data_IF_865252067414
#
_entry.id   IF_865252067414
#
_cell.length_a   1.000
_cell.length_b   1.000
_cell.length_c   1.000
_cell.angle_alpha   90.00
_cell.angle_beta   90.00
_cell.angle_gamma   90.00
#
_symmetry.space_group_name_H-M   'P 1'
#
loop_
_entity.id
_entity.type
_entity.pdbx_description
1 polymer ?
#
# COMPACT_ATOMS: atom_id res chain seq x y z
N UNK A 1 -4.69 -4.87 35.20
CA UNK A 1 -4.82 -3.85 35.82
C UNK A 1 -5.43 -3.13 35.38
N UNK A 2 -6.64 -2.43 34.74
CA UNK A 2 -7.72 -0.80 34.78
C UNK A 2 -7.87 -0.89 32.97
N UNK A 3 -9.02 -1.33 32.73
CA UNK A 3 -9.96 0.05 32.42
C UNK A 3 -9.54 0.55 31.26
N UNK A 4 -10.25 0.68 30.08
CA UNK A 4 -11.76 0.61 29.52
C UNK A 4 -12.01 2.32 28.93
N UNK A 5 -12.15 2.87 28.27
CA UNK A 5 -13.08 3.50 27.55
C UNK A 5 -13.28 3.44 26.42
N UNK A 6 -15.04 3.33 26.07
CA UNK A 6 -15.55 3.78 24.90
C UNK A 6 -16.41 5.47 25.13
N UNK A 7 -16.65 5.84 23.93
CA UNK A 7 -17.37 6.68 23.93
C UNK A 7 -17.31 7.47 22.57
N UNK A 8 -19.28 7.05 21.99
CA UNK A 8 -19.71 7.54 21.15
C UNK A 8 -20.04 9.05 20.28
N UNK A 9 -20.69 9.33 19.26
CA UNK A 9 -21.33 10.71 19.06
C UNK A 9 -20.73 11.05 17.98
N UNK A 10 -21.50 11.77 17.01
CA UNK A 10 -22.56 11.51 16.41
C UNK A 10 -22.49 11.87 15.20
N UNK A 11 -23.63 11.35 14.32
CA UNK A 11 -24.66 12.13 13.03
C UNK A 11 -24.88 13.16 13.27
N UNK A 12 -24.71 13.91 12.36
CA UNK A 12 -25.75 15.17 11.78
C UNK A 12 -25.98 15.13 10.06
N UNK A 13 -27.33 15.22 9.93
CA UNK A 13 -27.86 15.19 8.36
C UNK A 13 -28.61 16.39 8.32
N UNK A 14 -28.29 16.69 7.14
CA UNK A 14 -29.03 18.27 6.62
C UNK A 14 -29.52 17.50 5.42
N UNK A 15 -30.99 17.73 5.04
CA UNK A 15 -32.12 18.16 4.20
C UNK A 15 -31.52 18.97 3.48
N UNK A 16 -31.44 19.30 2.30
CA UNK A 16 -31.82 20.21 1.41
C UNK A 16 -33.12 19.95 0.12
N UNK A 17 -34.18 20.36 0.07
CA UNK A 17 -34.98 20.31 -1.08
C UNK A 17 -34.62 20.84 -1.80
N UNK A 18 -35.20 21.06 -3.09
CA UNK A 18 -35.52 21.77 -4.21
C UNK A 18 -36.61 21.94 -5.11
N UNK A 19 -37.47 22.35 -5.64
CA UNK A 19 -38.58 22.84 -6.21
C UNK A 19 -38.34 22.75 -7.72
N UNK A 20 -38.99 21.54 -8.59
CA UNK A 20 -38.81 21.86 -10.25
C UNK A 20 -40.34 22.59 -10.64
N UNK A 21 -40.36 23.58 -11.81
CA UNK A 21 -41.36 24.49 -12.31
C UNK A 21 -41.89 23.37 -13.37
N UNK A 22 -42.94 23.68 -13.96
CA UNK A 22 -43.89 23.30 -15.13
C UNK A 22 -43.68 22.87 -16.32
N UNK A 23 -43.86 22.14 -16.98
CA UNK A 23 -43.40 21.88 -18.26
C UNK A 23 -44.96 22.24 -19.58
N UNK A 24 -44.67 23.34 -19.85
CA UNK A 24 -45.61 23.56 -20.83
C UNK A 24 -45.82 22.40 -22.54
N UNK A 25 -47.08 22.70 -23.02
CA UNK A 25 -47.15 21.88 -23.87
C UNK A 25 -47.21 22.75 -24.80
N UNK A 26 -46.87 22.81 -25.95
CA UNK A 26 -47.38 23.64 -27.41
C UNK A 26 -46.96 22.62 -28.54
N UNK A 27 -48.51 22.39 -29.31
CA UNK A 27 -48.62 21.99 -30.33
C UNK A 27 -48.47 22.90 -31.41
N UNK A 28 -48.13 22.80 -32.92
CA UNK A 28 -47.61 23.66 -33.92
C UNK A 28 -47.63 22.33 -35.13
N UNK A 29 -48.37 22.22 -36.37
CA UNK A 29 -48.57 21.64 -37.42
C UNK A 29 -47.84 21.87 -38.08
N UNK A 30 -47.51 21.23 -39.14
CA UNK A 30 -46.01 21.31 -40.71
C UNK A 30 -47.17 21.18 -41.38
N UNK A 31 -47.12 22.28 -42.64
CA UNK A 31 -47.34 22.24 -44.19
C UNK A 31 -46.61 21.37 -45.24
N UNK A 32 -47.44 20.33 -46.35
CA UNK A 32 -46.94 19.46 -47.11
C UNK A 32 -45.99 19.77 -47.83
N UNK A 33 -44.59 19.14 -48.02
CA UNK A 33 -43.78 19.38 -48.33
C UNK A 33 -43.54 18.76 -49.91
N UNK A 34 -43.01 19.89 -50.59
CA UNK A 34 -42.79 19.65 -52.21
C UNK A 34 -41.62 19.17 -52.60
N UNK A 35 -41.55 18.10 -53.77
CA UNK A 35 -40.45 17.35 -53.90
C UNK A 35 -39.70 18.24 -54.73
N UNK A 36 -38.20 18.61 -54.55
CA UNK A 36 -37.49 19.12 -55.39
C UNK A 36 -35.91 18.44 -55.83
N UNK A 37 -35.60 17.99 -57.32
CA UNK A 37 -34.84 17.24 -57.39
C UNK A 37 -33.58 17.07 -57.65
N UNK A 38 -33.27 15.92 -56.47
CA UNK A 38 -31.47 15.95 -56.01
C UNK A 38 -30.44 15.75 -57.12
N UNK A 39 -29.57 17.29 -56.86
CA UNK A 39 -28.60 17.37 -57.41
C UNK A 39 -27.31 16.66 -56.82
N UNK A 40 -26.78 15.44 -57.52
CA UNK A 40 -25.63 15.19 -56.54
C UNK A 40 -24.25 15.43 -55.93
N UNK A 41 -24.31 16.56 -54.76
CA UNK A 41 -22.79 16.56 -54.28
C UNK A 41 -22.49 15.94 -53.14
N UNK A 42 -22.12 14.55 -53.13
CA UNK A 42 -21.26 13.89 -51.76
C UNK A 42 -20.56 14.38 -51.16
N UNK A 43 -20.91 15.22 -50.27
CA UNK A 43 -20.15 15.89 -49.19
C UNK A 43 -20.45 15.32 -48.04
N UNK A 44 -19.59 14.00 -48.11
CA UNK A 44 -19.03 12.40 -47.42
C UNK A 44 -17.84 13.27 -46.28
N UNK A 45 -17.36 14.23 -46.73
CA UNK A 45 -15.75 14.18 -46.46
C UNK A 45 -15.19 15.22 -44.58
N UNK A 46 -16.37 15.34 -44.11
CA UNK A 46 -15.84 15.88 -43.10
C UNK A 46 -15.07 15.35 -41.47
N UNK A 47 -15.67 13.60 -41.66
CA UNK A 47 -14.92 13.06 -40.43
C UNK A 47 -13.23 12.94 -40.93
N UNK A 48 -12.94 13.10 -42.02
CA UNK A 48 -11.15 12.71 -42.23
C UNK A 48 -10.35 14.20 -41.54
N UNK A 49 -11.42 15.49 -41.33
CA UNK A 49 -10.32 16.49 -40.94
C UNK A 49 -10.53 16.18 -39.30
N UNK A 50 -11.00 15.62 -38.80
CA UNK A 50 -10.89 15.24 -37.28
C UNK A 50 -10.01 13.84 -36.78
N UNK A 51 -9.91 13.23 -37.85
CA UNK A 51 -8.86 12.06 -37.53
C UNK A 51 -7.53 11.96 -37.36
N UNK A 52 -6.69 13.29 -38.18
CA UNK A 52 -5.86 13.29 -37.11
C UNK A 52 -5.36 13.62 -35.42
N UNK A 53 -6.88 14.31 -34.86
CA UNK A 53 -6.75 14.76 -33.69
C UNK A 53 -7.33 13.34 -33.28
N UNK A 54 -8.16 12.81 -33.44
CA UNK A 54 -8.78 11.46 -32.54
C UNK A 54 -7.31 10.54 -32.52
N UNK A 55 -6.61 10.20 -33.45
CA UNK A 55 -5.33 9.29 -33.88
C UNK A 55 -4.58 9.96 -33.10
N UNK A 56 -3.94 11.37 -32.63
CA UNK A 56 -3.21 11.96 -31.56
C UNK A 56 -3.65 11.50 -30.31
N UNK A 57 -5.20 11.49 -29.93
CA UNK A 57 -5.52 11.36 -28.66
C UNK A 57 -5.10 9.59 -28.30
N UNK A 58 -5.65 8.85 -29.31
CA UNK A 58 -5.40 7.30 -29.01
C UNK A 58 -4.12 7.13 -28.96
N UNK A 59 -2.97 7.89 -30.15
CA UNK A 59 -1.81 7.24 -29.35
C UNK A 59 -1.26 8.00 -27.83
N UNK A 60 -1.43 9.03 -27.58
CA UNK A 60 -1.12 9.57 -26.26
C UNK A 60 -1.59 8.74 -25.42
N UNK A 61 -3.13 8.11 -25.64
CA UNK A 61 -3.82 7.23 -24.25
C UNK A 61 -3.22 6.35 -24.43
N UNK A 62 -2.67 5.28 -25.37
CA UNK A 62 -1.86 4.08 -25.92
C UNK A 62 -0.24 4.17 -24.93
N UNK A 63 0.11 5.37 -25.08
CA UNK A 63 1.69 5.66 -24.69
C UNK A 63 1.49 5.40 -23.06
N UNK A 64 0.38 6.36 -22.70
CA UNK A 64 0.64 6.36 -21.13
C UNK A 64 0.35 5.27 -20.47
N UNK A 65 -0.81 4.35 -21.19
CA UNK A 65 -1.26 3.11 -21.02
C UNK A 65 0.12 1.66 -20.92
N UNK A 66 0.62 2.32 -22.34
CA UNK A 66 1.60 1.16 -22.28
C UNK A 66 2.90 1.62 -21.11
N UNK A 67 3.32 2.87 -20.84
CA UNK A 67 3.94 3.30 -19.15
C UNK A 67 3.74 2.76 -17.92
N UNK A 68 1.91 2.47 -17.94
CA UNK A 68 1.61 2.66 -17.01
C UNK A 68 1.49 0.73 -16.62
N UNK A 69 1.00 -0.20 -18.12
CA UNK A 69 1.41 -1.07 -17.70
C UNK A 69 2.81 -1.81 -17.68
N UNK A 70 3.94 -1.02 -17.85
CA UNK A 70 4.92 -1.71 -17.70
C UNK A 70 5.52 -1.64 -16.20
N UNK A 71 4.58 -0.88 -15.30
CA UNK A 71 5.03 -0.59 -13.39
C UNK A 71 3.25 -0.28 -13.31
N UNK A 72 2.67 -1.09 -13.38
CA UNK A 72 1.57 -1.15 -12.59
C UNK A 72 1.39 -0.96 -11.06
N UNK A 73 0.69 0.22 -10.53
CA UNK A 73 1.07 0.55 -9.05
C UNK A 73 0.47 -0.65 -8.04
N UNK A 74 0.57 -1.10 -7.06
CA UNK A 74 0.61 -2.25 -6.41
C UNK A 74 -1.02 -2.21 -6.18
N UNK A 75 -2.06 -2.61 -5.96
CA UNK A 75 -3.47 -2.69 -5.22
C UNK A 75 -3.44 -2.87 -3.70
N UNK A 76 -2.14 -1.65 -3.48
CA UNK A 76 -2.22 -1.69 -1.99
C UNK A 76 -2.46 0.03 -2.02
N UNK A 77 -3.25 0.27 -0.85
CA UNK A 77 -3.99 1.46 -0.26
C UNK A 77 -2.81 2.15 0.43
N UNK A 78 -2.42 3.77 0.24
CA UNK A 78 -1.82 4.91 0.84
C UNK A 78 -2.20 4.06 2.29
N UNK A 79 -3.03 3.73 2.75
CA UNK A 79 -3.57 3.90 4.16
C UNK A 79 -2.49 2.56 4.86
N UNK A 80 -3.03 1.53 4.22
CA UNK A 80 -2.22 -0.08 4.31
C UNK A 80 -0.36 0.29 4.31
N UNK A 81 0.18 1.35 3.34
CA UNK A 81 1.73 1.16 3.51
C UNK A 81 1.70 2.06 4.83
N UNK A 82 0.96 3.22 4.85
CA UNK A 82 2.07 3.86 5.93
C UNK A 82 1.37 3.39 7.23
N UNK A 83 -0.10 2.75 7.68
CA UNK A 83 -0.03 2.13 8.97
C UNK A 83 1.02 0.70 9.21
N UNK A 84 1.98 0.42 8.42
CA UNK A 84 2.71 -1.33 8.12
C UNK A 84 3.99 -0.20 8.32
N UNK A 85 4.03 0.77 7.57
CA UNK A 85 5.58 1.54 7.62
C UNK A 85 5.70 1.86 9.03
N UNK A 86 4.44 2.61 10.21
CA UNK A 86 4.36 3.28 11.16
C UNK A 86 4.49 2.11 12.09
N UNK A 87 4.29 0.78 11.73
CA UNK A 87 4.94 -0.03 12.34
C UNK A 87 5.98 -0.86 12.78
N UNK A 88 6.33 -0.65 11.66
CA UNK A 88 7.95 -1.79 11.08
C UNK A 88 8.82 -0.31 11.71
N UNK A 89 8.77 1.12 12.20
CA UNK A 89 9.51 2.00 12.62
C UNK A 89 9.43 2.05 13.86
N UNK A 90 8.27 1.39 14.66
CA UNK A 90 8.10 1.66 15.71
C UNK A 90 8.42 0.65 16.36
N UNK A 91 8.59 -0.47 15.38
CA UNK A 91 9.75 -2.25 16.09
C UNK A 91 11.11 -1.39 16.41
N UNK A 92 11.42 -1.07 15.05
CA UNK A 92 13.07 -0.29 15.10
C UNK A 92 12.90 0.51 16.27
N UNK A 93 12.21 1.34 16.65
CA UNK A 93 12.87 2.60 17.60
C UNK A 93 13.03 1.78 18.87
N UNK A 94 11.93 0.37 18.95
CA UNK A 94 12.01 0.18 20.38
C UNK A 94 13.28 -0.99 20.60
N UNK A 95 13.64 -1.61 19.63
CA UNK A 95 15.03 -2.16 19.27
C UNK A 95 16.23 -1.36 19.46
N UNK A 96 16.12 -0.11 18.55
CA UNK A 96 17.29 1.16 18.69
C UNK A 96 17.61 1.41 21.07
N UNK A 97 16.08 1.60 21.30
CA UNK A 97 15.87 2.14 22.86
C UNK A 97 16.70 1.14 23.54
N UNK A 98 16.12 -0.28 23.11
CA UNK A 98 16.78 -1.35 23.96
C UNK A 98 18.21 -1.72 23.57
N UNK A 99 18.94 -1.01 22.60
CA UNK A 99 20.17 -1.60 22.24
C UNK A 99 20.69 -0.08 22.99
N UNK A 100 20.42 0.90 23.19
CA UNK A 100 20.63 2.32 23.42
C UNK A 100 21.07 1.87 25.21
N UNK A 101 19.91 1.18 25.87
CA UNK A 101 20.65 0.83 27.20
C UNK A 101 21.62 0.62 27.17
N UNK A 102 22.41 -0.34 26.58
CA UNK A 102 23.83 -0.54 26.68
C UNK A 102 24.38 0.39 26.25
N UNK A 103 24.36 1.42 26.25
CA UNK A 103 25.49 2.97 25.71
C UNK A 103 25.77 3.82 26.95
N UNK A 104 26.55 4.37 26.64
CA UNK A 104 27.41 4.76 28.11
C UNK A 104 26.41 6.18 28.64
N UNK A 105 26.12 6.71 27.32
CA UNK A 105 24.92 7.81 27.54
C UNK A 105 23.63 7.34 28.91
N UNK A 106 23.25 6.11 28.87
CA UNK A 106 22.26 5.33 29.43
C UNK A 106 22.40 4.90 30.82
N UNK A 107 23.84 5.38 31.18
CA UNK A 107 24.42 4.35 32.61
C UNK A 107 24.05 5.62 33.79
N UNK A 108 23.88 6.75 33.70
CA UNK A 108 23.76 7.61 34.81
C UNK A 108 21.95 7.62 35.14
N UNK A 109 21.08 7.48 34.14
CA UNK A 109 19.94 7.21 33.78
C UNK A 109 19.30 5.76 34.55
N UNK A 110 20.17 5.20 34.71
CA UNK A 110 19.36 3.66 35.01
C UNK A 110 19.35 3.81 36.40
N UNK A 111 18.34 2.69 36.90
CA UNK A 111 18.36 2.71 38.45
C UNK A 111 19.78 1.31 38.95
N UNK A 112 19.92 1.10 40.17
CA UNK A 112 21.28 0.36 40.33
C UNK A 112 20.40 -0.53 40.66
N UNK A 113 19.25 -0.92 40.17
CA UNK A 113 19.32 -2.47 40.24
C UNK A 113 18.95 -2.93 38.61
N UNK A 114 18.70 -1.78 37.54
CA UNK A 114 18.68 -2.20 35.83
C UNK A 114 20.22 -1.72 35.59
N UNK A 115 21.14 -1.22 36.29
CA UNK A 115 22.59 -0.83 36.30
C UNK A 115 23.04 -2.71 36.25
N UNK A 116 22.52 -3.15 37.95
CA UNK A 116 22.73 -4.49 37.85
C UNK A 116 22.73 -5.67 36.88
N UNK A 117 20.99 -5.90 35.93
CA UNK A 117 20.75 -6.47 35.55
C UNK A 117 21.27 -6.37 33.94
N UNK A 118 21.74 -4.57 33.92
CA UNK A 118 22.15 -5.12 32.31
C UNK A 118 23.61 -5.38 32.59
N UNK A 119 24.17 -5.29 33.25
CA UNK A 119 25.58 -5.59 33.52
C UNK A 119 25.49 -7.25 33.71
N UNK A 120 24.53 -7.69 34.16
CA UNK A 120 24.98 -9.39 34.02
C UNK A 120 24.19 -9.96 32.77
N UNK A 121 23.42 -8.72 32.16
CA UNK A 121 23.14 -9.18 30.39
C UNK A 121 24.04 -9.13 29.62
N UNK A 122 24.73 -8.02 29.86
CA UNK A 122 25.85 -7.60 28.71
C UNK A 122 27.37 -8.97 29.00
N UNK A 123 27.30 -9.52 30.53
CA UNK A 123 28.59 -10.27 30.34
C UNK A 123 28.09 -11.83 29.67
N UNK A 124 26.90 -12.02 29.95
CA UNK A 124 26.57 -13.53 29.45
C UNK A 124 26.17 -13.12 27.73
N UNK A 125 25.79 -12.26 27.25
CA UNK A 125 25.86 -11.52 25.64
C UNK A 125 27.53 -11.66 25.61
N UNK A 126 28.42 -11.09 25.95
CA UNK A 126 30.03 -11.42 25.60
C UNK A 126 30.21 -12.69 25.34
N UNK A 127 30.04 -13.26 26.57
CA UNK A 127 30.41 -14.68 26.78
C UNK A 127 29.68 -15.53 25.65
N UNK A 128 28.45 -15.29 24.97
CA UNK A 128 28.20 -15.88 24.12
C UNK A 128 28.44 -15.79 22.79
N UNK A 129 28.87 -14.17 22.73
CA UNK A 129 29.81 -13.83 21.30
C UNK A 129 31.02 -14.09 20.94
N UNK A 130 31.71 -14.35 22.14
CA UNK A 130 32.83 -14.92 22.42
C UNK A 130 32.87 -16.49 21.72
N UNK A 131 32.10 -17.45 22.18
CA UNK A 131 31.62 -18.59 21.91
C UNK A 131 31.50 -18.72 19.95
N UNK A 132 30.57 -18.07 20.01
CA UNK A 132 29.70 -17.72 18.48
C UNK A 132 31.42 -18.04 17.41
N UNK A 133 31.87 -16.58 17.64
CA UNK A 133 33.50 -16.09 17.31
C UNK A 133 34.12 -16.96 17.26
N UNK A 134 34.39 -18.04 18.25
CA UNK A 134 35.50 -18.96 18.44
C UNK A 134 35.08 -20.32 17.50
N UNK A 135 33.81 -20.52 17.69
CA UNK A 135 32.99 -21.55 16.62
C UNK A 135 33.55 -21.49 15.31
N UNK A 136 34.08 -22.70 15.07
CA UNK A 136 34.57 -22.62 13.46
C UNK A 136 34.00 -23.64 12.44
N UNK A 137 32.59 -24.45 12.93
CA UNK A 137 31.91 -25.11 12.05
C UNK A 137 30.69 -24.46 10.86
N UNK A 138 30.61 -23.28 11.62
CA UNK A 138 29.68 -22.25 10.72
C UNK A 138 30.42 -21.24 9.86
N UNK A 139 30.40 -21.11 8.98
CA UNK A 139 30.76 -19.63 8.43
C UNK A 139 29.68 -18.35 8.68
N UNK A 140 30.02 -17.32 9.16
CA UNK A 140 28.97 -15.60 8.75
C UNK A 140 28.44 -16.01 7.73
N UNK A 141 27.25 -15.59 7.11
CA UNK A 141 27.13 -15.44 5.91
C UNK A 141 27.45 -14.02 5.85
N UNK A 142 28.42 -13.92 4.17
CA UNK A 142 29.04 -12.99 3.60
C UNK A 142 27.87 -11.80 2.77
N UNK A 143 26.76 -12.70 2.35
CA UNK A 143 26.02 -12.13 1.40
C UNK A 143 24.68 -11.63 2.41
N UNK A 144 25.20 -10.42 2.88
CA UNK A 144 24.43 -9.25 3.39
C UNK A 144 23.22 -9.03 3.10
N UNK A 145 22.22 -9.80 3.70
CA UNK A 145 20.97 -8.88 2.94
C UNK A 145 20.73 -7.30 2.62
N UNK A 146 21.47 -7.33 1.83
CA UNK A 146 21.06 -5.58 0.66
C UNK A 146 19.24 -5.41 0.65
N UNK A 147 18.59 -5.78 1.19
CA UNK A 147 17.32 -6.02 1.33
C UNK A 147 17.02 -4.90 0.37
N UNK A 148 17.06 -3.90 -0.05
CA UNK A 148 15.99 -3.25 -0.94
C UNK A 148 16.66 -1.66 -1.69
N UNK A 149 17.12 -1.56 -2.69
CA UNK A 149 17.38 -0.21 -3.58
C UNK A 149 16.15 -0.21 -4.19
N UNK A 150 15.28 1.05 -4.52
CA UNK A 150 14.31 1.77 -4.99
C UNK A 150 14.77 2.56 -5.56
N UNK A 151 15.58 1.95 -6.73
CA UNK A 151 16.10 3.09 -7.95
C UNK A 151 14.87 3.42 -9.04
N UNK A 152 15.09 4.82 -9.54
CA UNK A 152 14.26 5.40 -10.52
C UNK A 152 13.88 4.14 -12.02
N UNK A 153 14.73 3.23 -12.23
CA UNK A 153 15.01 2.25 -13.36
C UNK A 153 13.83 1.54 -13.24
N UNK A 154 12.81 1.11 -12.08
CA UNK A 154 11.52 0.38 -12.18
C UNK A 154 11.51 -0.72 -10.87
N UNK A 155 10.40 -0.95 -10.09
CA UNK A 155 9.82 -1.36 -9.30
C UNK A 155 9.66 -3.48 -9.74
N UNK A 156 10.42 -3.70 -11.02
CA UNK A 156 9.20 -4.79 -11.59
C UNK A 156 10.06 -6.06 -10.95
N UNK A 157 11.66 -6.47 -10.62
CA UNK A 157 11.75 -7.76 -10.09
C UNK A 157 12.69 -7.78 -9.21
N UNK A 158 14.18 -7.19 -9.23
CA UNK A 158 14.75 -6.85 -7.97
C UNK A 158 13.68 -6.46 -7.20
N UNK A 159 12.99 -5.59 -6.70
CA UNK A 159 12.40 -4.79 -5.39
C UNK A 159 11.40 -6.67 -4.97
N UNK A 160 10.48 -7.09 -6.00
CA UNK A 160 9.59 -8.25 -5.95
C UNK A 160 10.73 -9.34 -5.04
N UNK A 161 11.94 -9.60 -5.98
CA UNK A 161 12.50 -10.88 -5.11
C UNK A 161 13.24 -10.32 -3.83
N UNK A 162 13.55 -9.07 -3.69
CA UNK A 162 14.29 -8.85 -2.42
C UNK A 162 12.70 -8.25 -1.41
N UNK A 163 11.84 -8.25 -1.54
CA UNK A 163 10.58 -8.24 -0.94
C UNK A 163 10.21 -9.80 -0.65
N UNK A 164 10.64 -10.94 -1.37
CA UNK A 164 10.13 -11.86 -1.32
C UNK A 164 11.20 -12.41 -0.21
N UNK A 165 12.61 -12.28 -0.28
CA UNK A 165 13.70 -12.73 0.69
C UNK A 165 13.26 -12.09 1.61
N UNK A 166 12.65 -10.55 1.80
CA UNK A 166 12.28 -9.92 3.35
C UNK A 166 11.40 -10.59 3.86
N UNK A 167 10.31 -11.03 3.02
CA UNK A 167 8.91 -12.03 3.78
C UNK A 167 9.19 -13.10 4.10
N UNK A 168 10.26 -14.11 3.38
CA UNK A 168 10.93 -14.74 4.28
C UNK A 168 11.57 -15.09 5.23
N UNK A 169 12.49 -14.06 5.25
CA UNK A 169 13.14 -13.75 6.98
C UNK A 169 12.11 -13.47 7.81
N UNK A 170 11.16 -12.47 7.79
CA UNK A 170 10.55 -12.11 8.54
C UNK A 170 9.33 -13.59 8.95
N UNK A 171 8.95 -14.26 7.99
CA UNK A 171 8.30 -15.56 8.38
C UNK A 171 9.02 -16.53 9.25
N UNK A 172 10.24 -17.01 8.84
CA UNK A 172 11.69 -17.68 9.66
C UNK A 172 11.77 -17.42 10.68
N UNK A 173 12.02 -15.54 10.86
CA UNK A 173 12.48 -15.03 12.16
C UNK A 173 11.50 -15.09 13.14
N UNK A 174 10.52 -14.72 12.90
CA UNK A 174 9.11 -15.06 14.04
C UNK A 174 8.75 -16.73 14.37
N UNK A 175 8.63 -17.38 13.40
CA UNK A 175 8.11 -19.13 13.78
C UNK A 175 9.63 -19.68 14.48
N UNK A 176 11.08 -18.57 14.87
CA UNK A 176 12.28 -19.31 15.14
C UNK A 176 11.65 -19.09 17.11
N UNK A 177 11.61 -20.43 17.78
CA UNK A 177 11.30 -20.61 19.33
C UNK A 177 11.86 -19.92 20.19
N UNK A 178 13.07 -19.33 19.88
CA UNK A 178 13.88 -18.90 20.23
C UNK A 178 13.84 -17.09 20.78
N UNK A 179 12.93 -17.08 19.91
CA UNK A 179 12.35 -15.78 20.30
C UNK A 179 11.01 -15.74 21.63
N UNK A 180 10.95 -16.66 22.28
CA UNK A 180 10.95 -17.02 23.44
C UNK A 180 9.68 -16.11 24.13
N UNK A 181 8.45 -15.64 23.68
CA UNK A 181 7.63 -14.67 24.00
C UNK A 181 7.86 -12.96 24.19
N UNK A 182 9.48 -12.77 23.72
CA UNK A 182 9.84 -11.55 23.39
C UNK A 182 9.05 -10.61 22.52
N UNK A 183 8.13 -11.19 21.49
CA UNK A 183 8.11 -10.45 20.64
C UNK A 183 6.38 -10.38 21.88
N UNK A 184 5.61 -9.69 21.90
CA UNK A 184 4.34 -9.30 22.05
C UNK A 184 3.35 -9.78 21.24
N UNK A 185 1.98 -10.49 21.60
CA UNK A 185 1.26 -11.40 20.79
C UNK A 185 0.13 -10.21 20.42
N UNK A 186 0.37 -9.13 20.61
CA UNK A 186 -0.57 -7.87 19.79
C UNK A 186 0.58 -8.02 18.33
N UNK A 187 1.59 -7.98 18.26
CA UNK A 187 2.63 -7.58 17.36
C UNK A 187 2.26 -8.63 15.99
N UNK A 188 1.54 -9.80 16.58
CA UNK A 188 1.32 -11.09 15.48
C UNK A 188 -0.16 -10.82 14.47
N UNK A 189 -0.64 -9.79 14.89
CA UNK A 189 -1.95 -9.52 14.10
C UNK A 189 -1.27 -8.14 12.60
N UNK A 190 -0.49 -7.26 13.15
CA UNK A 190 0.76 -6.53 12.37
C UNK A 190 1.76 -7.35 11.82
N UNK A 191 1.94 -7.96 11.92
CA UNK A 191 2.93 -9.15 11.23
C UNK A 191 1.94 -9.87 9.95
N UNK A 192 0.95 -9.95 9.78
CA UNK A 192 0.08 -10.60 9.30
C UNK A 192 -0.27 -10.00 8.44
N UNK A 193 -0.30 -8.44 9.03
CA UNK A 193 -0.62 -7.27 8.23
C UNK A 193 0.14 -7.02 6.87
N UNK A 194 1.54 -7.31 7.76
CA UNK A 194 3.08 -6.61 7.06
C UNK A 194 3.58 -7.96 5.87
N UNK A 195 3.23 -9.12 6.01
CA UNK A 195 3.39 -10.53 5.39
C UNK A 195 2.64 -10.18 4.22
N UNK A 196 1.16 -10.43 4.78
CA UNK A 196 0.24 -10.07 3.43
C UNK A 196 0.42 -8.57 2.00
N UNK A 197 0.55 -7.42 3.22
CA UNK A 197 1.54 -6.53 2.34
C UNK A 197 2.26 -6.96 1.39
N UNK A 198 3.58 -7.46 1.88
CA UNK A 198 4.46 -7.70 0.84
C UNK A 198 4.35 -8.63 -0.04
N UNK A 199 3.35 -9.77 0.12
CA UNK A 199 2.66 -10.54 -0.51
C UNK A 199 2.10 -9.87 -1.81
N UNK A 200 1.39 -9.01 -1.64
CA UNK A 200 0.49 -8.31 -2.57
C UNK A 200 1.04 -7.39 -3.28
N UNK A 201 2.32 -7.16 -2.67
CA UNK A 201 3.64 -6.17 -3.17
C UNK A 201 4.03 -6.80 -4.12
N UNK A 202 4.51 -8.31 -4.45
CA UNK A 202 5.08 -9.64 -5.04
C UNK A 202 3.77 -10.10 -5.84
N UNK A 203 2.63 -9.64 -5.92
CA UNK A 203 2.22 -10.33 -7.02
C UNK A 203 1.93 -9.47 -8.35
N UNK A 204 2.71 -10.09 -9.20
CA UNK A 204 2.34 -10.01 -10.76
C UNK A 204 1.09 -10.04 -11.03
N UNK A 205 1.02 -9.10 -11.33
CA UNK A 205 -0.55 -8.24 -11.62
C UNK A 205 -0.44 -9.08 -12.93
N UNK A 206 -1.91 -9.74 -12.99
CA UNK A 206 -2.14 -10.80 -13.94
C UNK A 206 -2.27 -10.28 -15.11
N UNK A 207 -0.80 -11.28 -15.72
CA UNK A 207 -0.55 -11.32 -17.42
C UNK A 207 -1.80 -11.66 -17.70
N UNK A 208 -2.18 -10.95 -19.43
CA UNK A 208 -3.71 -11.64 -19.80
C UNK A 208 -2.74 -13.02 -20.51
N UNK A 209 -3.33 -13.90 -20.16
CA UNK A 209 -2.83 -15.40 -20.42
C UNK A 209 -2.52 -15.61 -22.04
N UNK A 210 -3.34 -14.67 -22.94
CA UNK A 210 -3.41 -14.23 -24.75
C UNK A 210 -2.12 -13.35 -25.32
N UNK A 211 -2.15 -12.43 -24.31
CA UNK A 211 -1.21 -11.25 -24.98
C UNK A 211 0.11 -11.40 -24.35
N UNK A 212 0.14 -11.94 -23.47
CA UNK A 212 1.20 -11.84 -21.91
C UNK A 212 1.80 -10.18 -21.68
N UNK A 213 0.96 -9.05 -21.74
CA UNK A 213 0.97 -8.01 -21.73
C UNK A 213 -0.17 -7.66 -20.09
N UNK A 214 -0.04 -6.80 -18.90
CA UNK A 214 -0.27 -6.48 -17.89
C UNK A 214 -1.49 -6.33 -18.26
N UNK A 215 -2.77 -6.33 -17.25
CA UNK A 215 -4.42 -5.79 -17.96
C UNK A 215 -4.55 -4.79 -16.36
N UNK A 216 -5.23 -4.07 -17.05
CA UNK A 216 -5.85 -3.11 -15.62
C UNK A 216 -7.35 -3.41 -15.55
N UNK A 217 -8.28 -4.05 -14.63
CA UNK A 217 -9.41 -4.49 -14.96
C UNK A 217 -9.62 -6.03 -15.33
N UNK A 218 -10.92 -6.16 -16.23
CA UNK A 218 -11.27 -7.37 -16.43
C UNK A 218 -11.21 -8.14 -17.97
N UNK A 219 -10.15 -6.47 -18.98
CA UNK A 219 -10.05 -7.00 -20.13
C UNK A 219 -8.66 -6.43 -20.30
N UNK A 220 -7.65 -7.77 -20.92
CA UNK A 220 -6.26 -7.10 -21.91
C UNK A 220 -6.89 -6.42 -22.78
N UNK A 221 -5.98 -4.97 -22.75
CA UNK A 221 -6.46 -3.80 -23.41
C UNK A 221 -5.46 -3.99 -24.67
N UNK A 222 -4.90 -4.36 -24.60
CA UNK A 222 -4.03 -5.11 -26.36
C UNK A 222 -5.01 -6.04 -27.11
N UNK A 223 -5.12 -7.04 -26.09
CA UNK A 223 -6.13 -7.70 -27.33
C UNK A 223 -7.71 -7.92 -27.18
N UNK A 224 -7.89 -7.12 -26.28
CA UNK A 224 -9.00 -6.99 -25.91
C UNK A 224 -9.99 -8.11 -25.29
N UNK A 225 -9.03 -8.84 -24.67
CA UNK A 225 -10.09 -10.46 -24.12
C UNK A 225 -10.15 -10.17 -22.50
N UNK A 226 -11.45 -10.86 -22.37
CA UNK A 226 -11.29 -10.92 -20.86
C UNK A 226 -10.47 -11.73 -20.55
N UNK A 227 -9.67 -12.02 -18.95
CA UNK A 227 -9.23 -12.66 -18.28
C UNK A 227 -9.51 -14.38 -18.37
N UNK A 228 -11.02 -14.81 -19.13
CA UNK A 228 -11.55 -15.96 -19.29
C UNK A 228 -10.96 -16.09 -21.00
N UNK A 229 -10.67 -15.37 -21.63
CA UNK A 229 -10.13 -15.23 -23.44
C UNK A 229 -11.03 -14.78 -23.93
N UNK A 230 -12.61 -13.86 -23.73
CA UNK A 230 -12.98 -13.50 -25.30
C UNK A 230 -13.00 -12.05 -25.00
N UNK A 231 -12.81 -12.08 -26.40
CA UNK A 231 -12.80 -10.57 -27.13
C UNK A 231 -14.09 -10.18 -26.82
N UNK A 232 -13.63 -8.32 -26.42
CA UNK A 232 -14.76 -7.51 -25.78
C UNK A 232 -15.89 -7.37 -27.37
N UNK A 233 -15.37 -7.61 -28.30
CA UNK A 233 -16.15 -7.57 -29.36
C UNK A 233 -17.38 -8.65 -30.42
N UNK A 234 -17.08 -9.64 -29.51
CA UNK A 234 -18.17 -11.02 -30.24
C UNK A 234 -19.40 -11.07 -29.16
N UNK A 235 -19.96 -10.92 -30.14
CA UNK A 235 -21.39 -11.35 -29.61
C UNK A 235 -21.49 -12.20 -28.10
N UNK A 236 -20.29 -13.34 -28.05
CA UNK A 236 -20.02 -14.20 -26.83
C UNK A 236 -19.69 -13.73 -25.76
N UNK A 237 -18.76 -11.95 -26.29
CA UNK A 237 -18.48 -11.57 -24.70
C UNK A 237 -19.56 -11.23 -23.69
N UNK A 238 -20.55 -10.76 -24.15
CA UNK A 238 -21.76 -10.70 -23.02
C UNK A 238 -22.08 -12.35 -22.63
N UNK A 239 -21.52 -13.53 -22.72
CA UNK A 239 -21.66 -14.81 -22.12
C UNK A 239 -19.99 -14.95 -22.08
N UNK A 240 -18.72 -14.31 -21.41
CA UNK A 240 -18.11 -14.55 -20.97
C UNK A 240 -18.16 -15.08 -19.84
N UNK A 241 -17.26 -16.26 -19.05
CA UNK A 241 -18.70 -16.32 -17.46
C UNK A 241 -18.69 -16.08 -16.24
N UNK A 242 -18.06 -15.07 -16.34
CA UNK A 242 -18.12 -14.36 -15.48
C UNK A 242 -20.28 -13.40 -15.22
N UNK A 243 -20.66 -13.93 -16.47
CA UNK A 243 -22.49 -13.91 -17.20
C UNK A 243 -22.72 -15.43 -17.63
N UNK A 244 -22.47 -16.39 -16.99
CA UNK A 244 -22.97 -18.03 -17.84
C UNK A 244 -24.11 -18.26 -17.40
N UNK A 245 -25.60 -17.77 -18.36
CA UNK A 245 -26.60 -18.41 -18.51
C UNK A 245 -26.74 -19.81 -19.19
N UNK A 246 -25.26 -20.69 -18.34
CA UNK A 246 -25.02 -22.33 -18.61
C UNK A 246 -26.28 -22.73 -18.09
N UNK A 247 -27.37 -23.87 -18.34
CA UNK A 247 -28.36 -24.08 -17.31
C UNK A 247 -27.30 -25.26 -16.20
N UNK A 248 -26.20 -25.52 -16.80
CA UNK A 248 -25.24 -26.21 -15.51
C UNK A 248 -24.34 -25.66 -15.03
N UNK A 249 -23.76 -24.42 -14.69
CA UNK A 249 -22.84 -23.62 -14.43
C UNK A 249 -22.96 -23.34 -13.17
N UNK A 250 -21.82 -24.11 -12.07
CA UNK A 250 -21.83 -23.88 -10.61
C UNK A 250 -21.10 -22.75 -10.84
N UNK A 251 -21.46 -22.06 -9.06
CA UNK A 251 -20.85 -20.60 -8.68
C UNK A 251 -19.95 -20.70 -8.13
N UNK A 252 -18.72 -20.03 -8.18
CA UNK A 252 -17.16 -19.98 -8.23
C UNK A 252 -17.27 -19.21 -7.15
N UNK A 253 -18.32 -19.34 -5.75
CA UNK A 253 -18.29 -18.49 -4.62
C UNK A 253 -18.71 -19.39 -3.62
N UNK A 254 -20.17 -20.01 -4.04
CA UNK A 254 -20.55 -21.13 -3.25
C UNK A 254 -21.03 -22.62 -3.77
N UNK A 255 -20.22 -22.97 -5.11
CA UNK A 255 -20.28 -24.25 -5.45
C UNK A 255 -21.77 -24.51 -6.29
N UNK A 256 -22.64 -24.16 -5.68
CA UNK A 256 -24.38 -24.38 -6.01
C UNK A 256 -24.38 -24.08 -7.88
N UNK A 257 -25.37 -25.17 -8.44
CA UNK A 257 -25.92 -24.62 -9.63
C UNK A 257 -26.63 -23.71 -9.72
N UNK A 258 -26.13 -22.96 -10.61
CA UNK A 258 -27.05 -21.38 -10.77
C UNK A 258 -28.27 -21.59 -11.88
N UNK A 259 -29.81 -21.47 -11.65
CA UNK A 259 -30.41 -21.69 -12.68
C UNK A 259 -30.66 -19.95 -12.74
N UNK A 260 -30.96 -19.89 -14.38
CA UNK A 260 -31.11 -18.66 -15.24
C UNK A 260 -29.78 -17.38 -15.16
N UNK A 261 -29.63 -17.17 -16.60
CA UNK A 261 -29.17 -15.95 -16.56
C UNK A 261 -29.45 -14.22 -16.16
N UNK A 262 -28.41 -13.91 -14.98
CA UNK A 262 -28.96 -12.97 -14.21
C UNK A 262 -26.89 -12.54 -13.20
N UNK A 263 -27.72 -10.93 -12.88
CA UNK A 263 -26.44 -10.67 -12.20
C UNK A 263 -25.84 -10.78 -11.23
N UNK A 264 -26.57 -11.92 -9.84
CA UNK A 264 -26.35 -12.49 -9.23
C UNK A 264 -26.61 -14.41 -8.90
N UNK A 265 -25.75 -14.43 -8.15
CA UNK A 265 -26.31 -16.14 -7.96
C UNK A 265 -27.51 -16.33 -6.71
N UNK A 266 -28.25 -17.36 -7.36
CA UNK A 266 -29.37 -17.18 -6.74
C UNK A 266 -29.34 -17.77 -4.88
N UNK A 267 -28.15 -19.14 -4.70
CA UNK A 267 -27.92 -19.18 -3.63
C UNK A 267 -27.60 -18.15 -2.50
N UNK A 268 -26.20 -17.66 -3.31
CA UNK A 268 -25.55 -16.61 -2.02
C UNK A 268 -25.74 -14.98 -2.26
N UNK A 269 -26.46 -14.92 -2.93
CA UNK A 269 -26.87 -13.51 -3.64
C UNK A 269 -25.12 -12.75 -4.21
N UNK A 270 -24.19 -13.61 -4.18
CA UNK A 270 -23.20 -13.05 -4.57
C UNK A 270 -23.49 -12.56 -5.94
N UNK A 271 -22.30 -11.65 -6.74
CA UNK A 271 -22.40 -11.48 -7.94
C UNK A 271 -20.88 -11.39 -7.84
N UNK A 272 -21.16 -12.07 -9.61
CA UNK A 272 -19.79 -12.12 -10.23
C UNK A 272 -18.60 -11.17 -9.86
N UNK A 273 -18.63 -10.44 -9.68
CA UNK A 273 -17.42 -9.36 -8.69
C UNK A 273 -17.35 -9.58 -7.69
N UNK A 274 -17.93 -10.63 -6.65
CA UNK A 274 -17.69 -10.87 -4.99
C UNK A 274 -18.79 -10.06 -4.52
N UNK A 275 -19.77 -9.18 -4.99
CA UNK A 275 -20.60 -8.12 -3.76
C UNK A 275 -21.38 -8.96 -3.95
N UNK A 276 -22.43 -9.20 -2.68
CA UNK A 276 -23.39 -9.71 -1.56
C UNK A 276 -24.41 -8.47 -1.69
N UNK A 277 -25.82 -9.13 -2.51
CA UNK A 277 -26.92 -8.38 -2.22
C UNK A 277 -26.90 -8.48 -0.85
N UNK A 278 -27.04 -6.88 -0.22
CA UNK A 278 -27.74 -6.21 1.13
C UNK A 278 -28.76 -6.92 1.26
N UNK A 279 -29.49 -7.44 2.19
CA UNK A 279 -30.95 -7.86 2.41
C UNK A 279 -31.92 -6.75 2.53
N UNK A 280 -31.44 -5.46 1.60
CA UNK A 280 -33.16 -4.25 1.72
C UNK A 280 -33.72 -4.48 0.81
N UNK A 281 -34.72 -4.51 0.22
CA UNK A 281 -35.63 -4.06 -0.55
C UNK A 281 -35.93 -4.73 -2.12
N UNK A 282 -36.75 -5.11 -2.49
CA UNK A 282 -37.25 -5.75 -3.40
C UNK A 282 -37.40 -4.45 -4.29
N UNK A 283 -36.70 -4.20 -5.30
CA UNK A 283 -36.11 -3.20 -6.29
C UNK A 283 -35.25 -3.42 -7.30
N UNK A 284 -35.46 -3.09 -8.43
CA UNK A 284 -34.43 -3.60 -9.62
C UNK A 284 -32.91 -2.97 -9.44
N UNK A 285 -32.36 -3.92 -8.90
CA UNK A 285 -30.74 -3.94 -8.38
C UNK A 285 -30.26 -3.70 -9.75
N UNK A 286 -29.59 -2.60 -9.70
CA UNK A 286 -28.23 -2.12 -10.79
C UNK A 286 -27.65 -2.45 -10.11
N UNK A 287 -26.67 -3.80 -10.26
CA UNK A 287 -24.85 -3.55 -9.72
C UNK A 287 -24.10 -2.12 -9.86
N UNK A 288 -23.76 -1.56 -8.76
CA UNK A 288 -22.97 0.14 -9.34
C UNK A 288 -21.63 -0.26 -10.02
N UNK A 289 -21.80 -1.15 -11.21
CA UNK A 289 -20.66 -1.32 -11.61
C UNK A 289 -21.07 -0.77 -12.90
N UNK A 290 -22.02 0.54 -13.02
CA UNK A 290 -22.29 1.49 -14.27
C UNK A 290 -20.40 1.88 -14.11
N UNK A 291 -19.94 1.49 -15.22
CA UNK A 291 -19.06 2.10 -15.87
C UNK A 291 -18.44 2.67 -15.30
N UNK A 292 -16.68 2.79 -15.39
CA UNK A 292 -16.23 4.07 -15.50
C UNK A 292 -16.44 5.30 -16.58
N UNK A 293 -16.43 5.96 -16.17
CA UNK A 293 -17.26 7.48 -16.37
C UNK A 293 -16.78 7.52 -17.99
N UNK A 294 -15.45 7.43 -18.67
CA UNK A 294 -15.09 7.33 -19.72
C UNK A 294 -15.68 6.61 -20.49
N UNK A 295 -16.42 5.32 -20.78
CA UNK A 295 -17.01 4.88 -21.91
C UNK A 295 -18.60 5.74 -22.06
N UNK A 296 -18.88 5.88 -21.06
CA UNK A 296 -20.49 6.46 -20.77
C UNK A 296 -20.16 8.03 -21.80
N UNK A 297 -18.78 8.84 -21.75
CA UNK A 297 -18.32 10.22 -22.07
C UNK A 297 -18.60 9.77 -23.86
N UNK A 298 -17.61 8.64 -24.10
CA UNK A 298 -16.90 8.54 -25.31
C UNK A 298 -18.92 7.83 -26.16
N UNK A 299 -19.27 6.76 -25.68
CA UNK A 299 -20.49 6.69 -25.96
C UNK A 299 -21.39 7.84 -26.58
N UNK A 300 -21.72 8.94 -25.38
CA UNK A 300 -22.62 10.21 -25.25
C UNK A 300 -21.92 10.59 -26.69
N UNK A 301 -20.66 10.94 -26.91
CA UNK A 301 -19.59 11.65 -28.27
C UNK A 301 -20.16 11.47 -28.79
N UNK A 302 -20.18 10.20 -29.49
CA UNK A 302 -20.57 9.30 -30.56
C UNK A 302 -22.06 9.02 -30.97
N UNK A 303 -23.09 9.28 -29.84
CA UNK A 303 -24.61 9.63 -30.09
C UNK A 303 -24.78 10.80 -30.60
N UNK A 304 -24.47 11.88 -29.85
CA UNK A 304 -24.34 13.42 -30.06
C UNK A 304 -24.18 13.57 -31.44
N UNK A 305 -22.55 13.36 -32.13
CA UNK A 305 -21.76 13.54 -33.07
C UNK A 305 -22.83 13.10 -34.43
N UNK A 306 -23.38 11.46 -34.54
CA UNK A 306 -24.09 10.91 -34.83
C UNK A 306 -25.86 11.51 -35.00
N UNK A 307 -26.43 12.12 -33.86
CA UNK A 307 -27.87 12.53 -34.16
C UNK A 307 -27.39 13.96 -34.90
N UNK A 308 -26.42 14.63 -34.95
CA UNK A 308 -26.37 16.14 -35.27
C UNK A 308 -26.07 16.20 -36.96
N UNK A 309 -24.87 15.08 -37.43
CA UNK A 309 -24.74 15.12 -38.13
C UNK A 309 -26.30 14.62 -39.36
N UNK A 310 -27.18 14.13 -39.26
CA UNK A 310 -28.05 13.60 -39.68
C UNK A 310 -29.70 14.31 -39.82
N UNK A 311 -29.03 16.15 -39.73
CA UNK A 311 -30.10 17.00 -39.65
C UNK A 311 -28.98 18.56 -40.91
N UNK A 312 -27.75 17.83 -41.47
CA UNK A 312 -27.85 18.86 -41.61
C UNK A 312 -28.08 19.54 -43.09
N UNK A 313 -28.93 18.64 -43.63
CA UNK A 313 -29.32 18.34 -45.31
C UNK A 313 -30.37 19.37 -46.03
N UNK A 314 -30.75 20.65 -45.47
CA UNK A 314 -31.31 21.65 -46.41
C UNK A 314 -30.90 23.25 -46.08
N UNK A 315 -30.92 23.47 -47.66
CA UNK A 315 -30.12 24.80 -47.64
C UNK A 315 -30.59 26.22 -47.03
N UNK A 316 -30.18 26.71 -46.18
CA UNK A 316 -30.03 27.88 -45.48
C UNK A 316 -28.28 27.64 -44.81
N UNK A 317 -27.13 27.16 -44.69
CA UNK A 317 -26.79 25.80 -43.62
C UNK A 317 -25.94 26.64 -43.11
N UNK A 318 -24.54 27.54 -43.35
CA UNK A 318 -23.29 28.06 -43.37
C UNK A 318 -23.07 28.40 -42.02
N UNK A 319 -24.15 29.59 -41.46
CA UNK A 319 -23.73 29.62 -39.78
C UNK A 319 -24.60 28.91 -39.10
N UNK A 320 -26.05 28.00 -38.96
CA UNK A 320 -25.59 26.75 -38.13
C UNK A 320 -24.60 26.00 -38.29
N UNK A 321 -24.06 25.55 -39.38
CA UNK A 321 -22.92 24.43 -39.11
C UNK A 321 -22.22 25.34 -38.12
N UNK A 322 -21.52 26.24 -38.59
CA UNK A 322 -20.71 26.88 -38.08
C UNK A 322 -20.86 27.41 -36.10
N UNK A 323 -22.02 27.41 -35.65
CA UNK A 323 -22.63 27.73 -34.29
C UNK A 323 -22.51 25.80 -34.11
N UNK A 324 -22.73 25.15 -34.41
CA UNK A 324 -22.96 23.30 -34.24
C UNK A 324 -20.97 23.09 -33.49
N UNK A 325 -20.42 23.70 -34.89
CA UNK A 325 -19.39 23.14 -35.07
C UNK A 325 -18.40 24.13 -33.07
N UNK A 326 -18.38 25.13 -33.32
CA UNK A 326 -18.65 25.88 -32.04
C UNK A 326 -18.55 25.59 -31.09
N UNK A 327 -20.10 24.55 -30.65
CA UNK A 327 -20.50 24.24 -29.50
C UNK A 327 -20.11 22.77 -29.28
N UNK A 328 -19.66 21.82 -30.39
CA UNK A 328 -18.76 20.86 -30.12
C UNK A 328 -17.46 21.44 -30.18
N UNK A 329 -16.74 22.50 -30.24
CA UNK A 329 -15.47 22.45 -29.98
C UNK A 329 -15.52 22.79 -28.64
N UNK A 330 -16.31 23.46 -27.71
CA UNK A 330 -16.77 24.42 -26.68
C UNK A 330 -17.07 23.16 -25.78
N UNK A 331 -17.73 22.07 -26.27
CA UNK A 331 -17.53 20.70 -25.17
C UNK A 331 -16.38 20.06 -25.14
N UNK A 332 -15.82 19.76 -26.49
CA UNK A 332 -14.12 18.98 -26.30
C UNK A 332 -13.10 19.44 -25.47
N UNK A 333 -13.11 21.19 -25.69
CA UNK A 333 -12.53 21.79 -24.86
C UNK A 333 -12.83 22.07 -23.21
N UNK A 334 -14.21 21.82 -22.75
CA UNK A 334 -14.30 21.61 -21.28
C UNK A 334 -14.04 19.56 -20.90
N UNK A 335 -14.23 19.00 -21.73
CA UNK A 335 -14.17 17.57 -21.29
C UNK A 335 -12.27 17.57 -21.58
N UNK A 336 -11.63 18.30 -22.18
CA UNK A 336 -9.94 18.46 -22.23
C UNK A 336 -9.55 18.56 -21.00
N UNK A 337 -10.10 19.70 -20.35
CA UNK A 337 -9.87 20.95 -19.25
C UNK A 337 -10.76 19.67 -17.59
N UNK A 338 -11.27 18.90 -17.80
CA UNK A 338 -11.96 17.79 -17.19
C UNK A 338 -11.26 16.88 -16.65
N UNK A 339 -10.56 16.28 -17.84
CA UNK A 339 -9.41 15.04 -18.57
C UNK A 339 -8.31 15.52 -17.39
N UNK A 340 -7.63 17.23 -17.85
CA UNK A 340 -6.58 17.63 -17.34
C UNK A 340 -6.32 17.37 -16.10
N UNK A 341 -7.62 17.93 -15.10
CA UNK A 341 -7.38 18.02 -13.85
C UNK A 341 -7.70 16.88 -13.62
N UNK A 342 -8.42 15.84 -13.66
CA UNK A 342 -8.79 14.24 -13.56
C UNK A 342 -6.81 13.80 -13.65
N UNK A 343 -6.02 13.96 -14.56
CA UNK A 343 -5.01 13.40 -14.66
C UNK A 343 -3.87 14.09 -13.87
N UNK A 344 -4.06 15.24 -13.43
CA UNK A 344 -3.36 15.78 -12.56
C UNK A 344 -3.58 15.99 -10.64
N UNK A 345 -4.60 14.99 -10.80
CA UNK A 345 -5.19 14.37 -9.62
C UNK A 345 -4.61 13.28 -9.55
N UNK A 346 -4.92 12.34 -10.29
CA UNK A 346 -4.04 10.85 -10.28
C UNK A 346 -2.51 11.00 -10.44
N UNK A 347 -2.16 12.04 -10.58
CA UNK A 347 -0.20 11.76 -10.80
C UNK A 347 -0.13 12.57 -9.45
N UNK A 348 -0.98 13.49 -8.77
CA UNK A 348 -0.48 13.77 -7.44
C UNK A 348 -0.45 12.21 -6.58
N UNK A 349 -2.14 11.77 -6.27
CA UNK A 349 -2.09 10.36 -5.58
C UNK A 349 -0.58 9.64 -5.73
N UNK A 350 -0.69 8.94 -7.42
CA UNK A 350 0.59 8.70 -7.52
C UNK A 350 1.71 9.19 -6.76
N UNK A 351 2.35 10.15 -7.47
CA UNK A 351 3.28 10.52 -6.42
C UNK A 351 3.60 10.33 -4.90
N UNK A 352 2.74 10.78 -4.52
CA UNK A 352 2.05 10.27 -2.91
C UNK A 352 2.51 8.48 -2.65
N UNK A 353 2.09 8.10 -3.64
CA UNK A 353 2.21 6.88 -2.85
C UNK A 353 3.67 6.13 -3.43
N UNK A 354 4.45 6.62 -4.32
CA UNK A 354 5.72 6.39 -4.71
C UNK A 354 6.44 6.65 -2.95
N UNK A 355 6.47 8.12 -2.75
CA UNK A 355 7.16 8.38 -1.14
C UNK A 355 6.40 7.57 -0.34
N UNK A 356 5.47 6.79 -0.20
CA UNK A 356 5.02 6.11 0.68
C UNK A 356 5.52 5.00 0.93
N UNK A 357 5.85 4.38 -0.66
CA UNK A 357 6.30 2.91 -1.57
C UNK A 357 7.89 3.41 -0.94
N UNK A 358 8.49 4.40 -0.86
CA UNK A 358 10.02 4.43 -0.36
C UNK A 358 10.23 4.88 0.88
N UNK A 359 9.35 5.39 1.54
CA UNK A 359 9.76 5.42 2.91
C UNK A 359 9.12 3.70 3.94
N UNK A 360 8.12 3.20 3.23
CA UNK A 360 8.13 1.19 3.59
C UNK A 360 9.58 0.63 2.90
N UNK A 361 10.24 1.00 1.78
CA UNK A 361 11.47 0.28 1.71
C UNK A 361 12.51 0.94 2.66
N UNK A 362 12.42 2.11 2.86
CA UNK A 362 13.40 2.24 4.21
C UNK A 362 13.47 1.62 5.44
N UNK A 363 11.78 1.41 5.82
CA UNK A 363 11.99 0.75 7.03
C UNK A 363 11.92 -0.71 7.00
N UNK A 364 11.52 -1.08 6.14
CA UNK A 364 12.14 -2.53 5.34
C UNK A 364 13.56 -2.89 5.77
N UNK A 365 14.37 -1.87 5.15
CA UNK A 365 16.24 -2.24 5.01
C UNK A 365 16.44 -1.88 6.50
N UNK A 366 15.40 -1.18 7.36
CA UNK A 366 16.29 -0.74 8.83
C UNK A 366 15.93 -2.34 9.78
N UNK A 367 15.22 -2.28 9.59
CA UNK A 367 14.41 -3.76 10.36
C UNK A 367 15.57 -4.81 10.42
N UNK A 368 16.48 -5.49 9.23
CA UNK A 368 16.98 -6.59 9.52
C UNK A 368 18.15 -5.88 10.42
N UNK A 369 18.84 -4.83 9.91
CA UNK A 369 20.10 -4.33 10.72
C UNK A 369 19.93 -4.39 11.93
N UNK A 370 19.00 -3.20 12.64
CA UNK A 370 18.48 -3.00 13.56
C UNK A 370 17.77 -3.91 14.95
N UNK A 371 17.31 -5.34 14.15
CA UNK A 371 16.92 -6.05 14.46
C UNK A 371 18.39 -7.53 14.87
N UNK A 372 19.44 -7.54 14.09
CA UNK A 372 20.45 -8.53 14.16
C UNK A 372 21.59 -7.81 15.00
N UNK A 373 21.51 -6.43 15.40
CA UNK A 373 21.74 -6.08 16.84
C UNK A 373 20.97 -6.38 18.30
N UNK A 374 19.79 -5.65 17.70
CA UNK A 374 18.85 -6.63 18.92
C UNK A 374 19.58 -8.12 19.76
N UNK A 375 19.50 -9.11 18.45
CA UNK A 375 19.97 -10.27 18.72
C UNK A 375 21.32 -10.51 19.42
N UNK A 376 22.05 -10.58 18.82
CA UNK A 376 23.38 -9.40 19.36
C UNK A 376 23.68 -9.57 21.25
N UNK A 377 23.31 -8.06 20.88
CA UNK A 377 22.45 -7.87 22.70
C UNK A 377 21.86 -8.85 23.52
N UNK A 378 21.26 -9.69 23.53
CA UNK A 378 20.38 -10.46 23.87
C UNK A 378 21.18 -11.96 23.22
N UNK A 379 21.96 -12.27 22.99
CA UNK A 379 22.34 -13.38 22.44
C UNK A 379 22.51 -14.47 23.92
N UNK A 380 23.18 -14.15 25.58
CA UNK A 380 23.21 -14.38 26.72
C UNK A 380 21.90 -15.19 26.79
N UNK A 381 20.23 -14.65 26.26
CA UNK A 381 19.03 -15.13 26.92
C UNK A 381 18.41 -16.40 26.03
N UNK A 382 18.99 -16.44 24.38
CA UNK A 382 19.05 -17.48 23.79
C UNK A 382 19.09 -19.32 24.50
N UNK A 383 17.91 -19.66 24.44
CA UNK A 383 18.55 -21.37 24.73
C UNK A 383 19.22 -21.98 23.85
N UNK A 384 18.59 -22.07 22.31
CA UNK A 384 19.14 -22.47 21.18
C UNK A 384 20.53 -21.97 21.12
N UNK A 385 21.20 -23.18 20.13
CA UNK A 385 22.65 -22.92 19.73
C UNK A 385 22.87 -21.67 19.27
N UNK A 386 23.66 -20.58 20.21
CA UNK A 386 24.24 -19.71 19.34
C UNK A 386 24.67 -19.60 17.93
N UNK A 387 25.10 -20.69 17.23
CA UNK A 387 25.92 -20.66 16.06
C UNK A 387 24.75 -21.10 14.48
N UNK A 388 23.66 -21.50 15.14
CA UNK A 388 22.54 -20.64 14.24
C UNK A 388 22.13 -19.68 13.64
N UNK A 389 22.59 -18.57 14.59
CA UNK A 389 23.10 -16.92 14.08
C UNK A 389 24.04 -16.57 13.03
N UNK A 390 24.50 -17.46 13.07
CA UNK A 390 25.92 -17.35 11.55
C UNK A 390 25.62 -17.26 10.51
N UNK A 391 24.27 -17.65 10.09
CA UNK A 391 23.10 -17.58 8.90
C UNK A 391 23.00 -16.56 8.51
N UNK A 392 23.03 -15.34 9.94
CA UNK A 392 21.96 -13.91 9.79
C UNK A 392 22.88 -13.10 9.97
N UNK A 393 24.03 -13.20 10.32
CA UNK A 393 24.81 -12.18 10.70
C UNK A 393 26.24 -12.49 10.38
N UNK A 394 27.17 -10.92 10.27
CA UNK A 394 28.22 -11.21 9.56
C UNK A 394 29.87 -10.89 10.87
N UNK A 395 30.64 -11.61 10.78
CA UNK A 395 31.82 -11.39 11.56
C UNK A 395 31.64 -10.10 12.29
N UNK A 396 32.01 -9.22 11.46
CA UNK A 396 32.37 -7.80 11.71
C UNK A 396 31.12 -7.04 12.64
N UNK A 397 29.44 -7.64 12.81
CA UNK A 397 28.78 -6.92 13.12
C UNK A 397 28.60 -7.53 14.61
N UNK A 398 29.18 -8.69 14.79
CA UNK A 398 29.12 -9.65 15.83
C UNK A 398 30.61 -8.86 16.41
N UNK A 399 31.62 -8.72 16.04
CA UNK A 399 32.80 -7.96 16.54
C UNK A 399 32.57 -6.78 17.23
N UNK A 400 31.95 -5.87 16.84
CA UNK A 400 31.43 -5.12 16.86
C UNK A 400 30.40 -4.80 18.21
N UNK A 401 29.19 -5.59 18.10
CA UNK A 401 28.56 -5.58 19.35
C UNK A 401 29.51 -6.23 20.46
N UNK A 402 30.33 -7.11 20.04
CA UNK A 402 31.08 -8.16 21.38
C UNK A 402 32.00 -6.92 22.33
N UNK A 403 32.43 -5.79 21.31
CA UNK A 403 32.82 -4.44 21.46
C UNK A 403 32.69 -3.74 22.19
N UNK A 404 31.44 -3.38 22.15
CA UNK A 404 30.54 -2.27 23.04
C UNK A 404 30.00 -2.80 24.48
N UNK A 405 29.56 -4.61 24.07
CA UNK A 405 29.52 -5.02 25.68
C UNK A 405 30.02 -5.49 26.31
N UNK A 406 31.33 -5.08 26.11
CA UNK A 406 33.08 -5.17 27.06
C UNK A 406 33.02 -3.85 27.53
N UNK A 407 33.10 -2.56 26.36
CA UNK A 407 33.17 -1.66 26.90
C UNK A 407 32.17 -0.89 28.06
N UNK A 408 30.71 -1.29 27.79
CA UNK A 408 29.63 -1.29 28.61
C UNK A 408 29.80 -1.81 30.15
N UNK A 409 30.44 -3.05 30.18
CA UNK A 409 30.54 -3.65 31.25
C UNK A 409 31.78 -2.97 32.22
N UNK A 410 33.33 -2.34 31.51
CA UNK A 410 33.40 -1.55 32.26
C UNK A 410 33.21 -0.06 32.51
N UNK A 411 32.20 0.30 31.87
CA UNK A 411 32.21 1.64 31.99
C UNK A 411 30.84 1.53 33.29
N UNK A 412 30.05 0.61 33.09
CA UNK A 412 29.24 -0.10 34.04
C UNK A 412 30.02 -0.31 35.37
N UNK A 413 31.22 -0.88 35.71
CA UNK A 413 31.69 -0.99 36.56
C UNK A 413 32.26 0.57 37.85
N UNK A 414 32.73 1.25 37.32
CA UNK A 414 33.24 2.39 37.16
C UNK A 414 32.40 3.06 37.85
N UNK A 415 31.11 2.88 37.34
CA UNK A 415 29.97 3.95 37.91
C UNK A 415 29.10 3.42 38.68
N UNK A 416 28.99 2.01 39.12
CA UNK A 416 28.83 1.46 40.09
C UNK A 416 29.41 1.87 41.42
N UNK A 417 31.10 1.87 41.41
CA UNK A 417 31.95 2.36 42.03
C UNK A 417 31.80 3.92 42.13
N UNK A 418 31.52 4.77 41.50
CA UNK A 418 31.29 6.06 41.39
C UNK A 418 30.01 6.23 42.49
N UNK A 419 29.06 5.56 42.10
CA UNK A 419 27.92 6.36 43.04
C UNK A 419 28.20 5.45 44.69
N UNK A 420 28.70 4.34 44.87
CA UNK A 420 29.44 3.92 46.15
C UNK A 420 30.08 4.82 47.13
N UNK A 421 30.84 5.42 45.94
CA UNK A 421 31.79 6.43 46.68
C UNK A 421 31.23 7.50 47.00
N UNK A 422 30.36 8.43 46.23
CA UNK A 422 29.22 9.23 46.10
C UNK A 422 28.23 9.18 47.75
N UNK A 423 27.29 8.15 47.09
CA UNK A 423 26.69 8.08 48.60
C UNK A 423 27.94 8.23 49.99
N UNK A 424 29.06 7.38 50.16
CA UNK A 424 29.45 7.72 51.39
C UNK A 424 30.21 8.78 51.53
N UNK A 425 30.06 10.36 50.63
CA UNK A 425 30.51 11.24 51.12
C UNK A 425 29.30 12.90 51.91
N UNK A 426 27.97 11.88 51.58
CA UNK A 426 27.63 12.80 51.97
C UNK A 426 26.64 12.21 53.40
N UNK A 427 27.10 11.28 53.30
CA UNK A 427 26.95 10.52 55.32
C UNK A 427 28.12 10.90 56.34
N UNK A 428 29.41 11.21 55.60
CA UNK A 428 30.55 11.68 56.53
C UNK A 428 30.41 12.71 57.25
N UNK A 429 29.80 14.33 56.47
CA UNK A 429 30.29 15.38 56.93
C UNK A 429 29.58 15.38 58.39
N UNK A 430 28.21 14.68 58.99
CA UNK A 430 27.87 14.65 60.38
C UNK A 430 28.84 14.56 61.25
N UNK A 431 29.53 13.62 61.10
CA UNK A 431 30.63 12.62 62.34
C UNK A 431 31.62 13.21 62.76
N UNK A 432 32.05 14.02 61.82
CA UNK A 432 33.92 15.06 62.73
C UNK A 432 33.18 16.09 63.30
N UNK A 433 31.24 16.92 63.52
CA UNK A 433 31.33 18.10 64.34
C UNK A 433 31.53 17.63 65.85
N UNK A 434 31.96 16.73 66.60
CA UNK A 434 31.93 16.39 68.19
C UNK A 434 33.33 16.10 68.54
N UNK A 435 33.17 17.64 69.18
CA UNK A 435 34.59 17.48 70.38
C UNK A 435 35.81 18.10 70.58
N UNK A 436 35.42 19.22 70.11
CA UNK A 436 36.32 20.58 70.59
C UNK A 436 35.80 20.75 71.96
N UNK A 437 35.12 20.50 73.10
CA UNK A 437 34.83 21.11 74.65
C UNK A 437 35.85 21.65 74.92
N UNK A 438 35.51 23.42 74.54
CA UNK A 438 36.76 24.40 75.48
C UNK A 438 36.63 24.22 77.06
N UNK A 439 37.77 22.95 77.90
CA UNK A 439 38.22 23.12 78.71
C UNK A 439 38.56 25.06 79.20
N UNK A 440 37.45 25.41 80.17
CA UNK A 440 37.48 26.68 80.82
C UNK A 440 39.03 26.32 81.75
N UNK A 441 39.80 26.80 81.44
CA UNK A 441 40.74 27.15 82.98
C UNK A 441 40.21 28.38 84.05
N UNK A 442 40.08 28.03 85.43
CA UNK A 442 39.66 28.54 86.30
C UNK A 442 41.25 28.66 86.77
N UNK A 443 41.63 29.99 87.15
CA UNK A 443 42.63 30.59 87.69
C UNK A 443 41.72 31.32 89.43
#
# INVERSE_FOLDING_TARGET
>A
MARGLRRALSRSSSRSTSCSPPRSKSSRQSPPSTTMPSTGAALGDSPELLQPVSAAFENIRQAMFKELARDPAPDVTAEQLKATTSWLKSIVNAMVEHNESFSRLGLTTLSDNELHRNQEIAREASRQLTVLLAESTKQFDRNHLQLVKVGPEGLCQEFRANLATFSNFLSQFWDTKWLGGLVPPEFAQQKDLAVKLMSDLQKQRNRCRFCHLDYVGNLCMKCDRCSCGYMRNQAQARRCGHFSGTPNARCNFCGEYTAQAGTFCTSCGTCPHGQQIGKKRRGVHQCGCQEFATNATAQTLKTTLVSDAIKLDQEAPSCKQLNDLATMADALARLCRTDAKAMQAAEKKFKQKMELLKEFAEAINEVPKVLRRFLLFRCGSIKEDPASLKEWLSKAEVEDVHRQLEEFRDEASEEKIARRFGKSRTVSEGSWSMATSPQAVRG
#
